data_IF_842506444912
#
_entry.id   IF_842506444912
#
_cell.length_a   1.000
_cell.length_b   1.000
_cell.length_c   1.000
_cell.angle_alpha   90.00
_cell.angle_beta   90.00
_cell.angle_gamma   90.00
#
_symmetry.space_group_name_H-M   'P 1'
#
loop_
_entity.id
_entity.type
_entity.pdbx_description
1 polymer ?
#
# COMPACT_ATOMS: atom_id res chain seq x y z
N UNK A 1 -21.08 0.20 4.19
CA UNK A 1 -19.80 0.80 4.37
C UNK A 1 -19.02 -1.14 4.67
N UNK A 2 -18.42 -1.81 3.64
CA UNK A 2 -18.12 -3.21 4.01
C UNK A 2 -16.58 -3.09 4.56
N UNK A 3 -16.21 -3.51 5.64
CA UNK A 3 -14.82 -3.44 6.47
C UNK A 3 -13.86 -4.56 6.04
N UNK A 4 -13.93 -5.18 4.79
CA UNK A 4 -13.58 -6.12 4.12
C UNK A 4 -12.14 -5.41 3.56
N UNK A 5 -10.61 -5.49 4.62
CA UNK A 5 -9.61 -4.94 4.32
C UNK A 5 -9.22 -4.44 3.08
N UNK A 6 -9.52 -3.43 1.84
CA UNK A 6 -9.61 -2.50 1.32
C UNK A 6 -9.93 -1.36 2.06
N UNK A 7 -9.05 -0.23 1.85
CA UNK A 7 -9.11 1.02 2.04
C UNK A 7 -9.54 1.61 0.95
N UNK A 8 -11.03 1.93 0.99
CA UNK A 8 -11.66 3.07 -0.22
C UNK A 8 -11.84 3.71 0.30
N UNK A 9 -10.40 5.08 -0.05
CA UNK A 9 -10.71 6.61 0.27
C UNK A 9 -11.91 7.02 -0.68
N UNK A 10 -13.41 7.39 -0.03
CA UNK A 10 -13.94 7.90 -1.00
C UNK A 10 -14.71 7.08 -2.22
N UNK A 11 -15.84 6.87 -2.25
CA UNK A 11 -16.71 6.39 -2.98
C UNK A 11 -17.03 8.03 -3.74
N UNK A 12 -16.44 7.87 -4.82
CA UNK A 12 -16.21 8.58 -6.08
C UNK A 12 -15.67 7.30 -7.31
N UNK A 13 -14.92 6.63 -6.92
CA UNK A 13 -14.35 5.99 -8.54
C UNK A 13 -13.97 4.97 -8.39
N UNK A 14 -15.32 3.44 -7.84
CA UNK A 14 -15.35 1.82 -7.78
C UNK A 14 -15.56 1.94 -9.18
N UNK A 15 -13.72 1.30 -9.87
CA UNK A 15 -13.75 0.63 -10.89
C UNK A 15 -12.32 0.37 -11.28
N UNK A 16 -11.22 0.93 -11.11
CA UNK A 16 -10.03 0.93 -11.23
C UNK A 16 -8.87 0.46 -10.14
N UNK A 17 -8.75 -0.90 -10.84
CA UNK A 17 -7.57 -1.72 -9.83
C UNK A 17 -6.34 -1.08 -9.45
N UNK A 18 -5.67 -0.24 -10.14
CA UNK A 18 -4.72 1.05 -9.86
C UNK A 18 -4.77 1.89 -8.56
N UNK A 19 -5.88 1.73 -7.79
CA UNK A 19 -6.41 2.83 -6.62
C UNK A 19 -6.91 2.20 -5.62
N UNK A 20 -6.87 0.39 -5.69
CA UNK A 20 -7.49 -0.24 -4.83
C UNK A 20 -6.87 -0.75 -4.12
N UNK A 21 -6.41 -0.76 -2.78
CA UNK A 21 -5.22 -1.21 -1.85
C UNK A 21 -5.69 -2.14 -0.80
N UNK A 22 -5.09 -3.42 -0.72
CA UNK A 22 -5.40 -4.34 0.05
C UNK A 22 -4.09 -4.17 1.56
N UNK A 23 -4.84 -4.29 2.29
CA UNK A 23 -4.06 -4.23 3.68
C UNK A 23 -3.88 -5.33 4.57
N UNK A 24 -2.68 -6.06 4.87
CA UNK A 24 -2.26 -7.59 4.80
C UNK A 24 -1.95 -7.74 6.53
N UNK A 25 -2.10 -9.01 6.80
CA UNK A 25 -2.12 -9.56 8.41
C UNK A 25 -0.48 -9.20 8.80
N UNK A 26 0.03 -8.88 7.75
CA UNK A 26 2.02 -8.81 7.81
C UNK A 26 2.55 -7.61 8.32
N UNK A 27 1.31 -6.87 7.81
CA UNK A 27 1.81 -5.07 7.81
C UNK A 27 2.16 -4.61 6.39
N UNK A 28 1.96 -5.50 5.53
CA UNK A 28 2.18 -4.85 4.43
C UNK A 28 1.15 -4.02 3.64
N UNK A 29 1.08 -2.82 2.96
CA UNK A 29 0.04 -2.39 1.98
C UNK A 29 0.01 -3.15 0.41
N UNK A 30 -0.66 -3.93 -0.11
CA UNK A 30 -0.74 -4.31 -1.60
C UNK A 30 -1.43 -3.07 -2.48
N UNK A 31 -0.84 -2.74 -4.01
CA UNK A 31 -1.44 -2.32 -4.73
C UNK A 31 -2.44 -3.58 -5.51
N UNK A 32 -3.38 -3.87 -5.54
CA UNK A 32 -4.54 -5.01 -6.21
C UNK A 32 -4.45 -4.81 -7.80
N UNK A 33 -4.05 -4.07 -8.40
CA UNK A 33 -3.48 -4.09 -9.75
C UNK A 33 -2.24 -4.90 -10.04
N UNK A 34 -1.11 -3.72 -8.74
CA UNK A 34 0.10 -4.01 -8.86
C UNK A 34 0.59 -5.21 -8.66
N UNK A 35 0.07 -5.86 -7.60
CA UNK A 35 0.76 -6.92 -6.32
C UNK A 35 1.83 -6.07 -5.96
N UNK A 36 2.04 -5.23 -5.67
CA UNK A 36 3.45 -4.93 -5.17
C UNK A 36 3.31 -4.05 -3.84
N UNK A 37 4.27 -3.41 -3.11
CA UNK A 37 3.93 -3.43 -1.78
C UNK A 37 4.72 -1.53 -1.77
N UNK A 38 3.65 -1.29 -1.10
CA UNK A 38 3.84 0.02 -0.65
C UNK A 38 5.29 0.29 -0.03
N UNK A 39 6.06 1.37 -0.38
CA UNK A 39 7.67 1.48 0.07
C UNK A 39 7.84 2.32 0.32
N UNK A 40 8.53 2.75 1.21
CA UNK A 40 9.78 3.99 1.74
C UNK A 40 10.81 3.86 0.97
N UNK A 41 11.28 4.67 -0.19
CA UNK A 41 12.26 4.82 -0.90
C UNK A 41 13.63 5.15 -0.35
N UNK A 42 14.24 3.70 -0.42
CA UNK A 42 15.89 3.40 -0.10
C UNK A 42 15.84 3.31 1.53
N UNK A 43 14.48 2.79 2.06
CA UNK A 43 14.50 2.78 3.90
C UNK A 43 14.48 4.12 4.62
N UNK A 44 14.41 5.17 3.25
CA UNK A 44 14.42 6.65 4.29
C UNK A 44 13.87 6.88 5.30
N UNK A 45 14.39 7.34 6.45
CA UNK A 45 13.26 7.95 7.71
C UNK A 45 13.07 9.47 7.47
N UNK A 46 13.94 9.98 7.02
CA UNK A 46 13.56 10.98 6.98
C UNK A 46 12.24 11.92 6.31
N UNK A 47 11.61 13.48 6.66
CA UNK A 47 10.82 13.58 6.68
C UNK A 47 10.54 14.07 5.18
N UNK A 48 9.27 13.32 4.45
CA UNK A 48 9.42 13.85 2.97
C UNK A 48 9.70 12.68 2.22
N UNK A 49 10.54 11.63 2.77
CA UNK A 49 11.08 10.55 2.40
C UNK A 49 9.65 9.88 0.90
N UNK A 50 10.01 9.69 -0.15
CA UNK A 50 9.22 9.47 -1.59
C UNK A 50 8.87 7.59 -0.77
N UNK A 51 7.44 7.31 -1.62
CA UNK A 51 7.45 6.48 -1.43
C UNK A 51 6.77 5.65 -3.17
N UNK A 52 6.95 4.53 -3.14
CA UNK A 52 6.68 3.68 -4.53
C UNK A 52 6.40 2.54 -4.33
N UNK A 53 6.17 1.92 -5.68
CA UNK A 53 5.56 0.27 -5.89
C UNK A 53 6.70 -0.62 -6.07
N UNK A 54 7.06 -1.29 -5.01
CA UNK A 54 8.16 -2.16 -5.18
C UNK A 54 7.98 -3.78 -5.12
N UNK A 55 8.69 -4.09 -5.45
CA UNK A 55 8.20 -6.26 -5.04
C UNK A 55 8.67 -5.74 -3.13
N UNK A 56 7.76 -6.43 -3.40
CA UNK A 56 7.43 -7.24 -1.74
C UNK A 56 8.96 -8.28 -1.30
N UNK A 57 9.17 -7.50 -0.21
CA UNK A 57 10.47 -8.29 -0.26
C UNK A 57 11.21 -8.67 1.65
N UNK A 58 9.49 -8.22 2.39
CA UNK A 58 9.57 -7.85 3.84
C UNK A 58 10.58 -6.96 4.42
N UNK A 59 10.95 -5.87 4.05
CA UNK A 59 11.95 -5.02 4.36
C UNK A 59 10.80 -3.98 5.20
N UNK A 60 11.48 -3.56 6.63
CA UNK A 60 10.70 -2.86 7.60
C UNK A 60 10.00 -1.72 6.49
N UNK A 61 10.58 -1.25 5.91
CA UNK A 61 10.29 0.06 5.11
C UNK A 61 8.73 -0.24 4.33
N UNK A 62 8.68 -1.52 4.33
CA UNK A 62 7.28 -1.54 3.45
C UNK A 62 5.79 -2.42 4.71
N UNK A 63 6.24 -1.48 5.49
CA UNK A 63 5.51 -2.74 6.72
C UNK A 63 4.33 -1.22 7.23
N UNK A 64 3.11 -0.85 7.39
CA UNK A 64 2.54 -0.01 8.29
C UNK A 64 2.69 -0.22 9.63
N UNK A 65 2.28 0.59 10.29
CA UNK A 65 1.38 0.31 11.62
C UNK A 65 0.65 -0.43 11.55
#
# INVERSE_FOLDING_TARGET
MDFANRFDFGNETAGRANRQWQVNADGTITGVQSGRCLDVTGASTADGALVELWRCNGGGNQKGP
#
